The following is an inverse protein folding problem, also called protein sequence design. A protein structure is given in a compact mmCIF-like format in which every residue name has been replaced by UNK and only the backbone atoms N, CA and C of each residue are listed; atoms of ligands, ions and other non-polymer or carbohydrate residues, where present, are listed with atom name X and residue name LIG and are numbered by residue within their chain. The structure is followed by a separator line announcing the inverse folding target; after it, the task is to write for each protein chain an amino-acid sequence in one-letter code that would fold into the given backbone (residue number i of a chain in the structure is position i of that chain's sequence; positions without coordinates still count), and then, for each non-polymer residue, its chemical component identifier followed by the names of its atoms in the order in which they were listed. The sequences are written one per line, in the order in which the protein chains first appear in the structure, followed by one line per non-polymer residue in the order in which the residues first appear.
data_IF_337052763157
#
_entry.id   IF_337052763157
#
_cell.length_a   1.000
_cell.length_b   1.000
_cell.length_c   1.000
_cell.angle_alpha   90.00
_cell.angle_beta   90.00
_cell.angle_gamma   90.00
#
_symmetry.space_group_name_H-M   'P 1'
#
loop_
_entity.id
_entity.type
_entity.pdbx_description
1 polymer ?
#
# COMPACT_ATOMS: atom_id res chain seq x y z
N UNK A 1 34.80 70.59 -11.88
CA UNK A 1 34.94 69.09 -11.91
C UNK A 1 33.12 68.47 -11.63
N UNK A 2 32.21 67.91 -12.30
CA UNK A 2 31.55 67.12 -12.37
C UNK A 2 31.48 65.70 -12.32
N UNK A 3 31.06 65.07 -11.00
CA UNK A 3 30.86 63.81 -10.79
C UNK A 3 30.24 62.97 -11.72
N UNK A 4 30.21 62.76 -12.74
CA UNK A 4 28.64 61.25 -13.49
C UNK A 4 28.59 59.99 -12.82
N UNK A 5 27.64 59.86 -11.39
CA UNK A 5 27.90 58.42 -10.93
C UNK A 5 26.55 57.19 -12.15
N UNK A 6 27.13 56.47 -12.77
CA UNK A 6 26.35 55.96 -13.62
C UNK A 6 26.01 54.55 -13.05
N UNK A 7 24.84 54.66 -12.63
CA UNK A 7 23.78 53.80 -11.70
C UNK A 7 23.55 52.60 -12.72
N UNK A 8 24.30 51.57 -13.24
CA UNK A 8 23.54 50.00 -13.06
C UNK A 8 22.78 49.50 -12.86
N UNK A 9 21.33 49.88 -13.16
CA UNK A 9 20.14 48.46 -12.81
C UNK A 9 20.42 47.49 -13.62
N UNK A 10 21.36 46.55 -12.55
CA UNK A 10 21.18 45.14 -12.85
C UNK A 10 19.81 44.75 -12.95
N UNK A 11 18.47 44.17 -14.47
CA UNK A 11 17.24 43.69 -13.92
C UNK A 11 17.55 42.52 -13.89
N UNK A 12 17.57 41.65 -12.76
CA UNK A 12 17.55 40.40 -12.70
C UNK A 12 16.18 40.02 -13.60
N UNK A 13 16.46 39.42 -14.29
CA UNK A 13 15.40 38.33 -15.13
C UNK A 13 14.55 37.50 -14.59
N UNK A 14 13.53 37.75 -14.00
CA UNK A 14 12.72 36.48 -13.48
C UNK A 14 12.66 35.56 -14.56
N UNK A 15 13.15 34.36 -13.65
CA UNK A 15 13.31 33.35 -14.89
C UNK A 15 11.78 32.19 -14.59
N UNK A 16 11.01 32.56 -15.78
CA UNK A 16 9.52 31.75 -15.37
C UNK A 16 10.25 30.69 -14.85
N UNK A 17 9.31 30.14 -13.50
CA UNK A 17 9.72 28.69 -12.82
C UNK A 17 8.87 28.13 -13.87
N UNK A 18 9.72 26.84 -14.41
CA UNK A 18 9.33 25.65 -15.28
C UNK A 18 7.41 25.25 -14.59
N UNK A 19 6.88 24.62 -15.52
CA UNK A 19 5.38 24.01 -15.17
C UNK A 19 5.89 22.91 -14.80
N UNK A 20 4.63 22.54 -13.65
CA UNK A 20 4.74 21.27 -12.82
C UNK A 20 4.79 20.23 -14.05
N UNK A 21 5.06 18.97 -13.37
CA UNK A 21 5.25 18.15 -14.45
C UNK A 21 3.97 17.46 -14.40
N UNK A 22 2.64 17.02 -15.22
CA UNK A 22 1.32 16.31 -14.69
C UNK A 22 1.64 14.89 -14.32
N UNK A 23 1.21 14.64 -13.26
CA UNK A 23 1.03 12.91 -13.12
C UNK A 23 -0.41 12.95 -12.70
N UNK A 24 -0.71 11.60 -13.78
CA UNK A 24 -1.82 11.35 -13.92
C UNK A 24 -2.21 9.66 -12.44
N UNK A 25 -1.13 9.27 -12.51
CA UNK A 25 -1.49 7.95 -11.98
C UNK A 25 0.40 7.49 -11.45
N UNK A 26 0.13 7.58 -9.55
CA UNK A 26 1.42 7.23 -8.91
C UNK A 26 1.00 5.51 -8.24
N UNK A 27 1.92 4.59 -8.51
CA UNK A 27 2.03 2.98 -8.19
C UNK A 27 2.95 3.36 -7.33
N UNK A 28 2.89 2.79 -5.84
CA UNK A 28 3.57 2.67 -4.32
C UNK A 28 4.63 1.52 -4.40
N UNK A 29 5.58 1.05 -4.93
CA UNK A 29 6.30 -0.05 -4.39
C UNK A 29 7.11 0.04 -3.16
N UNK A 30 7.25 -1.24 -2.21
CA UNK A 30 7.94 -0.99 -0.85
C UNK A 30 9.30 -1.41 -1.47
N UNK A 31 9.40 -2.20 -1.84
CA UNK A 31 11.07 -2.95 -1.89
C UNK A 31 11.47 -2.78 -3.23
N UNK A 32 12.64 -2.71 -3.55
CA UNK A 32 13.41 -3.75 -4.82
C UNK A 32 14.57 -4.72 -4.27
N UNK A 33 14.84 -5.65 -5.09
CA UNK A 33 15.92 -6.59 -4.97
C UNK A 33 17.25 -6.34 -5.83
N UNK A 34 17.76 -5.49 -5.72
CA UNK A 34 19.30 -5.16 -6.36
C UNK A 34 18.76 -3.97 -7.49
N UNK A 35 19.00 -4.00 -8.58
CA UNK A 35 18.17 -2.57 -9.59
C UNK A 35 17.36 -2.65 -9.39
N UNK A 36 16.74 -1.63 -10.14
CA UNK A 36 15.11 -1.37 -10.50
C UNK A 36 14.65 -1.95 -11.99
N UNK A 37 15.59 -2.85 -12.78
CA UNK A 37 15.37 -3.79 -13.78
C UNK A 37 16.75 -4.70 -14.43
N UNK A 38 16.18 -6.04 -14.74
CA UNK A 38 17.67 -6.98 -15.23
C UNK A 38 18.06 -7.59 -13.81
N UNK A 39 17.44 -7.95 -13.29
CA UNK A 39 17.64 -9.02 -11.86
C UNK A 39 16.38 -9.66 -11.48
N UNK A 40 16.95 -10.22 -10.12
CA UNK A 40 15.43 -10.71 -9.36
C UNK A 40 14.53 -9.68 -9.42
N UNK A 41 13.23 -9.92 -9.38
CA UNK A 41 12.58 -8.68 -9.00
C UNK A 41 12.25 -8.65 -7.81
N UNK A 42 11.82 -7.33 -7.24
CA UNK A 42 11.14 -6.96 -6.03
C UNK A 42 9.74 -6.02 -6.33
N UNK A 43 8.91 -5.33 -5.81
CA UNK A 43 8.13 -4.71 -6.37
C UNK A 43 7.58 -4.04 -7.59
N UNK A 44 9.05 -3.33 -7.48
CA UNK A 44 9.00 -2.44 -9.06
C UNK A 44 9.59 -2.43 -9.79
N UNK A 45 10.19 -3.49 -10.26
CA UNK A 45 11.14 -3.77 -11.27
C UNK A 45 9.97 -3.93 -12.43
N UNK A 46 8.53 -5.14 -12.31
CA UNK A 46 7.88 -5.40 -13.69
C UNK A 46 7.23 -3.59 -14.04
N UNK A 47 6.96 -2.87 -12.87
CA UNK A 47 6.11 -1.74 -12.98
C UNK A 47 7.86 -0.54 -14.12
N UNK A 48 8.36 -0.65 -13.80
CA UNK A 48 9.49 -0.04 -14.40
C UNK A 48 9.68 -0.78 -16.09
N UNK A 49 10.15 -2.38 -15.90
CA UNK A 49 10.13 -2.93 -17.57
C UNK A 49 8.96 -2.85 -18.36
N UNK A 50 7.73 -3.28 -18.17
CA UNK A 50 6.80 -3.20 -18.70
C UNK A 50 6.11 -1.96 -19.11
N UNK A 51 6.33 -1.07 -18.11
CA UNK A 51 5.38 0.10 -18.35
C UNK A 51 5.99 1.09 -19.75
N UNK A 52 7.10 0.89 -19.07
CA UNK A 52 8.68 1.93 -19.34
C UNK A 52 8.57 3.11 -18.83
N UNK A 53 9.17 2.98 -17.72
CA UNK A 53 9.09 3.98 -16.58
C UNK A 53 10.34 4.49 -16.81
N UNK A 54 10.98 4.92 -17.86
CA UNK A 54 12.52 4.95 -18.30
C UNK A 54 13.27 6.27 -17.52
N UNK A 55 12.09 7.62 -17.61
CA UNK A 55 12.63 8.79 -16.92
C UNK A 55 12.97 8.57 -15.19
N UNK A 56 14.14 9.07 -15.01
CA UNK A 56 14.27 8.78 -13.72
C UNK A 56 14.47 10.42 -13.27
N UNK A 57 13.94 10.65 -11.56
CA UNK A 57 13.57 11.85 -11.89
C UNK A 57 14.15 11.39 -9.92
N UNK A 58 15.67 12.33 -9.48
CA UNK A 58 16.13 11.88 -8.01
C UNK A 58 15.17 12.45 -7.31
N UNK A 59 14.94 11.96 -5.91
CA UNK A 59 14.53 12.46 -5.01
C UNK A 59 15.10 12.53 -3.49
N UNK A 60 15.96 13.36 -3.84
CA UNK A 60 17.35 13.45 -2.72
C UNK A 60 16.99 12.98 -0.89
N UNK A 61 15.66 13.53 -1.04
CA UNK A 61 15.11 13.55 0.50
C UNK A 61 13.94 12.03 1.01
N UNK A 62 13.55 11.27 -0.43
CA UNK A 62 13.20 9.84 -0.32
C UNK A 62 14.13 8.75 -0.27
N UNK A 63 13.37 7.43 0.00
CA UNK A 63 13.96 6.61 0.17
C UNK A 63 14.55 6.26 -1.37
N UNK A 64 14.31 6.44 -2.57
CA UNK A 64 14.45 6.39 -3.45
C UNK A 64 14.30 7.16 -4.75
N UNK A 65 15.15 7.20 -6.28
CA UNK A 65 14.22 7.73 -7.46
C UNK A 65 13.20 7.73 -7.72
N UNK A 66 12.10 8.29 -8.12
CA UNK A 66 11.28 8.22 -8.65
C UNK A 66 10.97 7.67 -10.27
N UNK A 67 10.85 7.01 -10.94
CA UNK A 67 10.35 6.49 -12.90
C UNK A 67 9.12 6.90 -13.16
N UNK A 68 8.81 7.56 -14.41
CA UNK A 68 7.88 8.09 -14.76
C UNK A 68 8.23 7.49 -16.57
N UNK A 69 6.90 7.55 -16.89
CA UNK A 69 6.76 7.15 -18.54
C UNK A 69 6.11 8.61 -19.24
N UNK A 70 5.87 8.63 -20.38
CA UNK A 70 5.38 9.81 -21.12
C UNK A 70 4.18 10.10 -21.02
N UNK A 71 3.39 8.71 -20.62
CA UNK A 71 1.63 8.87 -20.18
C UNK A 71 1.15 9.71 -19.43
N UNK A 72 2.20 9.62 -18.43
CA UNK A 72 1.83 10.20 -16.95
C UNK A 72 1.43 9.31 -15.66
N UNK A 73 2.17 7.91 -15.78
CA UNK A 73 2.08 7.02 -14.78
C UNK A 73 3.48 6.99 -14.21
N UNK A 74 3.88 6.93 -12.66
CA UNK A 74 4.87 7.04 -12.26
C UNK A 74 5.17 6.14 -11.00
N UNK A 75 6.12 5.50 -10.99
CA UNK A 75 6.46 4.32 -9.80
C UNK A 75 7.17 5.45 -8.97
N UNK A 76 7.16 4.96 -7.56
CA UNK A 76 8.13 5.27 -6.61
C UNK A 76 8.36 4.56 -5.61
N UNK A 77 9.50 3.86 -5.21
CA UNK A 77 10.24 3.29 -4.06
C UNK A 77 9.79 3.79 -2.55
N UNK A 78 9.11 3.27 -1.73
CA UNK A 78 9.33 3.73 -0.36
C UNK A 78 10.28 3.58 0.78
N UNK A 79 10.65 2.22 0.64
CA UNK A 79 11.39 1.23 1.69
C UNK A 79 10.36 0.84 2.10
N UNK A 80 10.86 -0.17 3.15
CA UNK A 80 10.04 -0.73 4.20
C UNK A 80 9.65 -0.29 5.53
N UNK A 81 8.53 -0.64 5.74
CA UNK A 81 7.67 0.38 6.79
C UNK A 81 7.52 1.54 6.83
N UNK A 82 6.42 1.97 8.24
CA UNK A 82 5.69 3.16 8.50
C UNK A 82 6.56 4.24 7.82
N UNK A 83 7.82 4.45 8.75
CA UNK A 83 8.46 5.52 8.71
C UNK A 83 9.25 5.95 7.40
N UNK A 84 9.39 5.10 6.35
CA UNK A 84 9.85 5.07 5.13
C UNK A 84 9.23 5.38 4.23
N UNK A 85 7.66 5.13 4.05
CA UNK A 85 6.86 5.22 3.19
C UNK A 85 6.57 6.73 3.71
N UNK A 86 6.19 6.95 4.77
CA UNK A 86 5.90 8.67 5.23
C UNK A 86 6.58 9.65 4.88
N UNK A 87 8.03 9.43 4.82
CA UNK A 87 9.08 9.84 4.27
C UNK A 87 9.10 10.23 3.41
N UNK A 88 8.99 9.08 2.20
CA UNK A 88 9.06 9.08 1.03
C UNK A 88 7.87 9.40 0.15
N UNK A 89 6.69 9.45 0.66
CA UNK A 89 5.46 9.81 0.32
C UNK A 89 5.31 11.24 0.58
N UNK A 90 5.85 12.27 1.47
CA UNK A 90 6.13 13.81 1.69
C UNK A 90 7.04 14.19 0.70
N UNK A 91 8.24 13.49 0.67
CA UNK A 91 9.11 14.23 0.29
C UNK A 91 8.39 14.00 -1.47
N UNK A 92 7.95 13.32 -1.94
CA UNK A 92 7.46 13.67 -3.67
C UNK A 92 6.42 14.19 -3.57
N UNK A 93 5.30 14.65 -2.40
CA UNK A 93 4.46 15.04 -2.47
C UNK A 93 4.55 16.43 -2.20
N UNK A 94 5.76 17.11 -1.27
CA UNK A 94 5.77 18.30 -1.67
C UNK A 94 6.85 18.93 -2.86
N UNK A 95 7.11 18.01 -3.62
CA UNK A 95 8.48 18.06 -4.80
C UNK A 95 7.76 19.44 -5.58
N UNK A 96 8.00 20.78 -5.84
CA UNK A 96 7.04 21.14 -6.37
C UNK A 96 7.49 21.22 -8.23
N UNK A 97 8.37 20.21 -8.36
CA UNK A 97 8.49 19.66 -9.87
C UNK A 97 7.58 18.75 -10.54
N UNK A 98 6.84 18.60 -9.70
CA UNK A 98 5.46 17.45 -10.25
C UNK A 98 3.90 18.05 -9.55
N UNK A 99 2.78 17.79 -10.48
CA UNK A 99 1.68 17.98 -10.01
C UNK A 99 0.95 17.03 -9.70
N UNK A 100 0.33 16.63 -8.65
CA UNK A 100 -0.10 15.35 -7.63
C UNK A 100 -1.78 15.55 -7.72
N UNK A 101 -1.55 16.77 -7.84
CA UNK A 101 -3.71 17.26 -7.45
C UNK A 101 -4.52 16.30 -8.34
N UNK A 102 -4.22 15.73 -8.77
CA UNK A 102 -5.24 15.47 -9.70
C UNK A 102 -4.89 13.96 -9.50
N UNK A 103 -3.59 13.17 -9.24
CA UNK A 103 -3.09 11.56 -9.76
C UNK A 103 -3.94 10.96 -9.05
N UNK A 104 -4.02 9.73 -9.36
CA UNK A 104 -4.44 8.18 -8.79
C UNK A 104 -3.30 7.91 -7.92
N UNK A 105 -3.60 7.33 -6.53
CA UNK A 105 -2.32 6.74 -6.07
C UNK A 105 -3.37 5.49 -5.91
N UNK A 106 -1.83 4.14 -5.94
CA UNK A 106 -2.00 2.76 -5.84
C UNK A 106 -0.95 1.99 -5.27
N UNK A 107 -0.99 1.74 -3.85
CA UNK A 107 0.02 1.23 -3.11
C UNK A 107 -0.27 -0.30 -3.90
N UNK A 108 0.69 -1.10 -4.22
CA UNK A 108 0.85 -2.10 -5.65
C UNK A 108 1.51 -2.79 -4.76
N UNK A 109 1.64 -4.05 -3.80
CA UNK A 109 3.23 -4.38 -2.94
C UNK A 109 2.61 -5.73 -2.46
N UNK A 110 3.47 -6.93 -2.12
CA UNK A 110 2.96 -7.94 -1.64
C UNK A 110 3.01 -7.83 -0.28
N UNK A 111 2.14 -9.41 0.64
CA UNK A 111 1.54 -9.13 1.83
C UNK A 111 1.86 -10.21 2.32
N UNK A 112 1.20 -10.99 3.65
CA UNK A 112 0.94 -11.60 4.66
C UNK A 112 -0.67 -11.89 4.32
N UNK A 113 -1.29 -13.02 4.23
CA UNK A 113 -3.03 -13.03 4.70
C UNK A 113 -3.10 -14.15 5.51
N UNK A 114 -4.19 -14.44 5.98
CA UNK A 114 -5.21 -14.97 6.76
C UNK A 114 -5.37 -16.21 5.54
N UNK A 115 -4.74 -17.35 6.19
CA UNK A 115 -5.16 -18.96 5.39
C UNK A 115 -6.47 -19.20 5.41
N UNK A 116 -7.30 -18.49 6.31
CA UNK A 116 -9.05 -19.20 6.62
C UNK A 116 -9.59 -17.76 5.56
N UNK A 117 -9.00 -16.89 4.79
CA UNK A 117 -9.84 -15.45 4.28
C UNK A 117 -9.66 -15.49 2.40
N UNK A 118 -7.76 -16.12 2.38
CA UNK A 118 -7.28 -15.76 1.17
C UNK A 118 -6.47 -17.01 0.82
N UNK A 119 -5.97 -17.03 -0.40
CA UNK A 119 -4.67 -18.09 -1.31
C UNK A 119 -3.80 -17.55 -1.60
N UNK A 120 -2.20 -17.78 -1.52
CA UNK A 120 -1.47 -17.62 -2.12
C UNK A 120 -1.74 -16.79 -3.46
N UNK A 121 -0.78 -16.12 -3.96
CA UNK A 121 -1.26 -15.36 -5.02
C UNK A 121 -2.33 -14.46 -5.31
N UNK A 122 -3.07 -14.42 -4.43
CA UNK A 122 -4.74 -13.70 -4.72
C UNK A 122 -3.91 -12.06 -4.85
N UNK A 123 -4.67 -11.75 -5.18
CA UNK A 123 -4.78 -9.78 -5.01
C UNK A 123 -5.88 -9.26 -4.44
N UNK A 124 -5.77 -8.72 -3.32
CA UNK A 124 -6.73 -7.61 -2.55
C UNK A 124 -6.65 -6.43 -2.63
N UNK A 125 -7.95 -5.82 -3.04
CA UNK A 125 -8.37 -4.38 -2.99
C UNK A 125 -8.73 -4.18 -1.36
N UNK A 126 -8.56 -3.09 -0.91
CA UNK A 126 -8.65 -2.98 0.58
C UNK A 126 -10.16 -1.58 0.69
N UNK A 127 -10.73 -1.49 1.56
CA UNK A 127 -11.37 -0.59 2.22
C UNK A 127 -11.14 0.09 3.08
N UNK A 128 -10.59 -0.95 4.08
CA UNK A 128 -10.15 -0.37 5.25
C UNK A 128 -8.49 -0.94 5.82
N UNK A 129 -7.84 0.16 6.38
CA UNK A 129 -6.41 0.20 6.58
C UNK A 129 -6.70 0.44 7.83
N UNK A 130 -5.93 -0.75 8.74
CA UNK A 130 -6.09 -0.46 10.53
C UNK A 130 -4.65 -0.53 10.88
N UNK A 131 -4.09 1.03 11.57
CA UNK A 131 -2.63 0.60 12.13
C UNK A 131 -2.79 -0.46 13.35
N UNK A 132 -1.67 -1.24 13.17
CA UNK A 132 -1.17 -2.27 14.34
C UNK A 132 -0.26 -1.65 15.48
N UNK A 133 -0.19 -0.60 14.79
CA UNK A 133 1.45 -0.16 15.80
C UNK A 133 0.89 0.72 16.68
N UNK A 134 0.65 1.40 16.62
CA UNK A 134 -0.21 2.60 17.29
C UNK A 134 -1.28 2.46 18.74
N UNK A 135 -0.78 1.82 19.60
CA UNK A 135 -1.27 1.49 20.64
C UNK A 135 -0.42 0.93 22.00
N UNK A 136 -0.89 0.62 22.79
CA UNK A 136 -0.31 0.01 24.05
C UNK A 136 -0.37 -1.43 23.98
N UNK A 137 1.08 -1.64 24.57
CA UNK A 137 1.72 -3.18 24.56
C UNK A 137 2.48 -3.56 26.12
N UNK A 138 1.67 -4.64 26.33
CA UNK A 138 1.87 -5.15 27.20
C UNK A 138 2.62 -6.56 27.17
N UNK A 139 3.75 -7.19 27.64
CA UNK A 139 4.30 -8.28 27.61
C UNK A 139 3.51 -9.34 27.86
N UNK A 140 3.10 -10.56 26.94
CA UNK A 140 2.25 -11.36 27.01
C UNK A 140 2.38 -12.75 28.54
N UNK A 141 3.50 -12.84 29.30
CA UNK A 141 3.98 -13.06 30.68
C UNK A 141 3.29 -11.94 31.55
N UNK A 142 2.85 -10.76 31.21
CA UNK A 142 2.60 -9.81 32.19
C UNK A 142 1.01 -9.31 32.54
N UNK A 143 -0.01 -10.25 31.37
CA UNK A 143 -1.14 -9.50 30.95
C UNK A 143 -1.81 -10.41 31.95
N UNK A 144 -3.18 -9.77 32.29
CA UNK A 144 -4.10 -10.47 33.50
C UNK A 144 -4.90 -11.78 32.54
N UNK A 145 -4.80 -12.92 32.91
CA UNK A 145 -4.88 -14.46 32.43
C UNK A 145 -6.79 -14.11 31.51
N UNK A 146 -7.03 -13.45 32.21
CA UNK A 146 -8.55 -13.35 31.07
C UNK A 146 -8.43 -12.03 29.44
N UNK A 147 -7.46 -11.63 29.79
CA UNK A 147 -7.18 -11.17 28.38
C UNK A 147 -6.49 -11.89 26.88
N UNK A 148 -7.00 -12.17 25.87
CA UNK A 148 -6.63 -12.77 25.00
C UNK A 148 -5.40 -12.13 24.06
N UNK A 149 -4.98 -10.73 24.52
CA UNK A 149 -3.81 -10.01 23.80
C UNK A 149 -3.17 -9.19 25.16
N UNK A 150 -1.98 -8.29 24.64
CA UNK A 150 -1.13 -7.21 25.56
C UNK A 150 -1.27 -5.91 24.36
N UNK A 151 -1.62 -6.19 23.51
CA UNK A 151 -2.32 -5.00 22.69
C UNK A 151 -3.63 -4.30 22.65
N UNK A 152 -3.69 -3.06 22.94
CA UNK A 152 -4.78 -2.17 23.81
C UNK A 152 -4.73 -0.60 23.23
N UNK A 153 -5.59 -0.62 22.39
CA UNK A 153 -6.01 0.60 21.59
C UNK A 153 -5.93 1.53 22.74
N UNK A 154 -5.02 2.74 22.24
CA UNK A 154 -4.92 4.21 22.92
C UNK A 154 -6.01 4.51 23.27
N UNK A 155 -5.88 5.09 25.02
CA UNK A 155 -6.56 5.56 25.64
C UNK A 155 -7.78 4.80 25.95
N UNK A 156 -7.25 3.61 25.60
CA UNK A 156 -8.21 2.20 26.54
C UNK A 156 -7.55 1.76 28.09
N UNK A 157 -8.31 0.91 28.77
CA UNK A 157 -7.46 0.85 29.90
C UNK A 157 -7.22 -0.81 29.59
N UNK A 158 -8.54 -1.61 28.76
CA UNK A 158 -8.12 -3.08 28.49
C UNK A 158 -8.40 -3.28 26.82
N UNK A 159 -7.60 -4.19 26.38
CA UNK A 159 -7.95 -4.85 24.52
C UNK A 159 -9.28 -4.99 24.42
N UNK A 160 -9.78 -4.09 23.17
CA UNK A 160 -10.71 -4.19 22.70
C UNK A 160 -12.10 -3.30 23.68
N UNK A 161 -11.99 -2.62 24.62
CA UNK A 161 -12.61 -1.79 25.46
C UNK A 161 -13.34 -0.61 24.60
N UNK A 162 -14.93 -1.11 24.64
CA UNK A 162 -15.89 -0.42 23.67
C UNK A 162 -16.28 0.84 24.37
N UNK A 163 -16.18 2.08 23.67
CA UNK A 163 -16.89 1.73 22.53
C UNK A 163 -15.48 2.02 21.47
N UNK A 164 -15.53 1.50 20.69
CA UNK A 164 -14.38 2.27 19.62
C UNK A 164 -14.15 3.62 19.63
N UNK A 165 -13.05 4.13 19.37
CA UNK A 165 -13.04 5.40 18.90
C UNK A 165 -11.21 5.83 18.67
N UNK A 166 -11.24 5.39 17.46
CA UNK A 166 -10.29 5.56 16.37
C UNK A 166 -9.71 6.85 16.36
N UNK A 167 -8.64 7.46 17.03
CA UNK A 167 -7.87 8.23 16.64
C UNK A 167 -7.27 8.19 15.36
N UNK A 168 -6.88 9.50 14.53
CA UNK A 168 -6.43 9.93 14.13
C UNK A 168 -4.89 9.57 14.09
N UNK A 169 -4.81 8.34 12.28
CA UNK A 169 -3.73 7.32 12.39
C UNK A 169 -3.62 5.73 12.74
N UNK A 170 -4.92 5.94 13.65
CA UNK A 170 -5.23 4.39 13.72
C UNK A 170 -5.86 3.77 12.58
N UNK A 171 -7.08 4.21 12.02
CA UNK A 171 -7.90 3.76 11.09
C UNK A 171 -8.48 4.22 9.74
N UNK A 172 -8.05 4.01 8.51
CA UNK A 172 -8.31 4.94 7.26
C UNK A 172 -9.10 4.34 6.63
N UNK A 173 -10.20 4.96 6.54
CA UNK A 173 -11.05 4.50 5.54
C UNK A 173 -11.11 5.09 4.15
N UNK A 174 -10.99 4.07 3.13
CA UNK A 174 -10.60 4.46 2.00
C UNK A 174 -11.56 4.95 0.91
N UNK A 175 -12.08 5.11 -0.15
CA UNK A 175 -12.90 5.68 -1.01
C UNK A 175 -13.56 4.73 -1.26
N UNK A 176 -14.35 3.95 -0.93
CA UNK A 176 -15.35 2.61 -1.17
C UNK A 176 -15.95 2.30 -2.22
N UNK A 177 -16.51 3.18 -2.90
CA UNK A 177 -16.55 3.73 -4.17
C UNK A 177 -15.46 3.63 -5.67
N UNK A 178 -14.22 3.60 -5.35
CA UNK A 178 -12.95 3.89 -6.32
C UNK A 178 -12.38 2.43 -6.02
N UNK A 179 -12.56 1.51 -4.87
CA UNK A 179 -12.11 0.10 -4.22
C UNK A 179 -13.07 -0.83 -4.97
N UNK A 180 -14.23 -0.50 -5.10
CA UNK A 180 -14.88 -1.53 -5.50
C UNK A 180 -15.13 -0.99 -7.29
N UNK A 181 -14.58 -0.40 -7.69
CA UNK A 181 -14.89 0.15 -9.14
C UNK A 181 -13.60 -0.49 -9.35
N UNK A 182 -12.18 -0.32 -8.69
CA UNK A 182 -11.21 -1.62 -9.20
C UNK A 182 -11.17 -3.06 -9.14
N UNK A 183 -11.74 -3.03 -8.08
CA UNK A 183 -12.48 -4.76 -7.79
C UNK A 183 -12.90 -5.70 -9.24
N UNK A 184 -14.22 -4.69 -9.47
CA UNK A 184 -15.21 -5.28 -10.54
C UNK A 184 -14.60 -5.16 -12.03
N UNK A 185 -13.36 -4.24 -12.34
CA UNK A 185 -12.72 -3.94 -13.62
C UNK A 185 -11.49 -5.69 -13.48
N UNK A 186 -10.99 -5.47 -11.95
CA UNK A 186 -10.01 -6.50 -11.96
C UNK A 186 -10.37 -8.31 -11.59
N UNK A 187 -11.95 -8.31 -11.33
CA UNK A 187 -12.08 -9.67 -10.38
C UNK A 187 -11.97 -10.62 -11.78
N UNK A 188 -11.77 -10.32 -12.43
CA UNK A 188 -12.24 -11.93 -13.76
C UNK A 188 -10.50 -11.66 -14.53
N UNK A 189 -9.46 -10.91 -13.56
CA UNK A 189 -8.44 -11.39 -14.12
C UNK A 189 -7.73 -12.37 -13.99
N UNK A 190 -6.71 -13.60 -14.63
CA UNK A 190 -6.45 -14.64 -15.04
C UNK A 190 -5.15 -14.37 -13.63
N UNK A 191 -5.21 -15.34 -12.28
CA UNK A 191 -3.98 -15.25 -11.40
C UNK A 191 -2.83 -16.39 -11.86
N UNK A 192 -1.88 -16.33 -11.61
CA UNK A 192 -0.80 -17.86 -11.44
C UNK A 192 -1.16 -18.59 -10.71
N UNK A 193 -1.58 -19.78 -11.19
CA UNK A 193 -1.67 -21.11 -9.71
C UNK A 193 -0.95 -21.74 -10.10
N UNK A 194 0.19 -21.43 -9.74
CA UNK A 194 1.52 -22.24 -9.71
C UNK A 194 1.73 -23.78 -8.97
N UNK A 195 2.55 -24.95 -9.70
CA UNK A 195 2.51 -25.93 -8.48
C UNK A 195 3.14 -25.75 -7.36
N UNK A 196 4.01 -24.88 -7.38
CA UNK A 196 4.63 -24.51 -5.93
C UNK A 196 3.26 -24.00 -4.88
N UNK A 197 2.41 -23.43 -5.24
CA UNK A 197 1.57 -22.50 -4.70
C UNK A 197 0.27 -24.24 -3.91
N UNK A 198 0.21 -24.57 -5.22
CA UNK A 198 -0.65 -25.98 -5.36
C UNK A 198 0.04 -26.73 -4.19
N UNK A 199 1.51 -26.97 -4.19
CA UNK A 199 2.31 -28.11 -2.78
C UNK A 199 2.25 -27.16 -1.68
N UNK A 200 1.86 -26.09 -1.56
CA UNK A 200 1.96 -25.63 -0.18
C UNK A 200 0.72 -25.44 0.29
N UNK A 201 0.06 -25.15 -0.11
CA UNK A 201 -1.92 -24.64 0.22
C UNK A 201 -2.36 -25.89 1.17
N UNK A 202 -1.56 -27.07 0.85
CA UNK A 202 -2.04 -28.44 1.80
C UNK A 202 -1.77 -28.20 3.15
N UNK A 203 -0.73 -27.55 3.07
CA UNK A 203 -0.14 -27.57 4.39
C UNK A 203 -0.58 -26.67 5.63
N UNK A 204 -1.65 -26.33 5.12
CA UNK A 204 -2.51 -25.24 5.98
C UNK A 204 -3.49 -25.02 6.46
N UNK A 205 -4.20 -25.19 7.34
CA UNK A 205 -6.24 -25.18 7.47
C UNK A 205 -6.47 -23.62 6.97
N UNK A 206 -8.05 -24.05 6.68
CA UNK A 206 -8.40 -22.94 6.09
C UNK A 206 -8.70 -23.23 4.85
N UNK A 207 -10.09 -23.20 4.54
CA UNK A 207 -11.22 -22.94 3.31
C UNK A 207 -10.54 -22.52 2.29
N UNK A 208 -10.26 -21.05 2.46
CA UNK A 208 -9.80 -20.23 1.50
C UNK A 208 -8.55 -20.39 1.22
N UNK A 209 -7.46 -21.42 1.75
CA UNK A 209 -6.13 -21.62 1.16
C UNK A 209 -6.09 -22.67 0.29
N UNK A 210 -6.86 -23.18 -0.05
CA UNK A 210 -7.17 -24.54 -0.28
C UNK A 210 -7.56 -23.78 -1.87
N UNK A 211 -7.96 -22.54 -2.12
CA UNK A 211 -8.68 -22.33 -3.26
C UNK A 211 -7.64 -21.65 -4.28
N UNK A 212 -7.69 -21.62 -5.45
CA UNK A 212 -6.48 -20.79 -6.60
C UNK A 212 -6.66 -19.41 -6.20
N UNK A 213 -5.37 -18.80 -6.45
CA UNK A 213 -5.47 -17.51 -6.40
C UNK A 213 -6.68 -16.61 -7.08
N UNK A 214 -7.15 -15.52 -6.70
CA UNK A 214 -8.09 -14.71 -7.27
C UNK A 214 -8.08 -13.57 -6.85
N UNK A 215 -8.40 -12.75 -7.94
CA UNK A 215 -8.61 -10.89 -6.79
C UNK A 215 -10.31 -10.94 -6.20
N UNK A 216 -10.06 -10.04 -5.44
CA UNK A 216 -11.01 -9.93 -4.05
C UNK A 216 -11.03 -8.77 -3.01
N UNK A 217 -11.98 -8.55 -2.66
CA UNK A 217 -11.76 -7.34 -1.59
C UNK A 217 -11.96 -8.53 -0.14
N UNK A 218 -11.16 -7.13 0.90
CA UNK A 218 -10.41 -7.23 1.78
C UNK A 218 -10.22 -6.40 2.56
N UNK A 219 -9.41 -6.19 3.96
CA UNK A 219 -9.20 -5.35 4.24
C UNK A 219 -7.68 -5.51 5.46
N UNK A 220 -7.00 -4.37 5.42
CA UNK A 220 -5.65 -4.50 6.25
C UNK A 220 -5.27 -4.20 7.25
N UNK A 221 -4.57 -4.88 8.20
CA UNK A 221 -4.00 -4.69 9.48
C UNK A 221 -2.62 -4.15 8.65
N UNK A 222 -2.20 -2.67 9.26
CA UNK A 222 -0.76 -2.82 8.22
C UNK A 222 0.64 -1.81 9.87
N UNK A 223 1.48 -2.73 9.97
CA UNK A 223 2.35 -2.44 11.11
C UNK A 223 3.73 -2.74 10.65
N UNK A 224 4.37 -1.74 11.36
CA UNK A 224 5.90 -1.74 10.99
C UNK A 224 6.40 -2.90 11.29
N UNK A 225 5.70 -3.99 12.27
CA UNK A 225 6.44 -4.79 13.06
C UNK A 225 5.95 -6.27 12.39
N UNK A 226 6.74 -6.98 11.57
CA UNK A 226 6.31 -8.16 10.91
C UNK A 226 6.06 -9.21 11.94
N UNK A 227 4.69 -9.24 12.16
CA UNK A 227 4.02 -10.33 13.19
C UNK A 227 3.87 -11.61 12.48
N UNK A 228 3.90 -13.22 13.10
CA UNK A 228 3.59 -14.23 12.19
C UNK A 228 2.81 -15.23 13.70
N UNK A 229 1.92 -15.80 13.42
CA UNK A 229 1.16 -16.65 14.28
C UNK A 229 0.03 -16.87 14.64
N UNK A 230 -0.92 -17.79 14.96
CA UNK A 230 -2.46 -17.76 15.13
C UNK A 230 -3.20 -17.15 15.96
N UNK A 231 -1.90 -16.36 16.92
CA UNK A 231 -2.55 -15.56 18.44
C UNK A 231 -2.70 -14.19 17.63
N UNK A 232 -1.19 -13.81 16.79
CA UNK A 232 -1.53 -12.82 15.85
C UNK A 232 -2.77 -12.51 14.86
N UNK A 233 -2.94 -13.80 14.25
CA UNK A 233 -4.19 -13.45 13.15
C UNK A 233 -5.45 -13.84 13.76
N UNK A 234 -6.02 -13.78 15.16
CA UNK A 234 -6.91 -13.78 15.71
C UNK A 234 -6.68 -12.35 16.33
N UNK A 235 -6.00 -11.85 16.35
CA UNK A 235 -6.01 -10.28 17.28
C UNK A 235 -5.58 -9.95 16.32
N UNK A 236 -5.32 -9.83 15.07
CA UNK A 236 -5.49 -8.91 13.59
C UNK A 236 -7.06 -8.57 12.91
N UNK A 237 -7.24 -9.71 13.42
CA UNK A 237 -9.35 -10.01 12.77
C UNK A 237 -10.16 -9.70 13.85
N UNK A 238 -9.68 -9.19 15.17
CA UNK A 238 -10.43 -8.94 16.37
C UNK A 238 -10.29 -7.01 16.17
N UNK A 239 -8.94 -7.01 16.04
CA UNK A 239 -8.35 -5.70 15.82
C UNK A 239 -8.88 -4.60 14.50
N UNK A 240 -9.31 -5.52 13.48
CA UNK A 240 -9.52 -4.90 12.73
C UNK A 240 -11.06 -4.88 12.71
N UNK A 241 -11.77 -5.74 13.54
CA UNK A 241 -13.69 -5.67 13.47
C UNK A 241 -13.61 -4.81 15.03
N UNK A 242 -13.09 -4.41 15.81
CA UNK A 242 -12.91 -3.09 16.80
C UNK A 242 -12.72 -1.94 16.13
N UNK A 243 -11.77 -1.58 15.53
CA UNK A 243 -11.92 -0.18 14.69
C UNK A 243 -12.93 -0.14 13.79
N UNK A 244 -13.07 -0.40 12.98
CA UNK A 244 -14.38 -0.44 11.61
C UNK A 244 -15.63 -0.60 12.79
N UNK A 245 -15.86 -0.91 13.79
CA UNK A 245 -17.01 -1.25 14.26
C UNK A 245 -17.89 -2.43 13.51
N UNK A 246 -16.99 -3.71 13.02
CA UNK A 246 -17.61 -5.14 12.45
C UNK A 246 -17.82 -4.53 10.84
N UNK A 247 -17.27 -3.79 10.74
CA UNK A 247 -17.90 -3.30 8.54
C UNK A 247 -16.60 -3.27 8.17
N UNK A 248 -15.43 -3.90 8.65
CA UNK A 248 -13.99 -4.47 8.02
C UNK A 248 -13.63 -5.85 8.07
N UNK A 249 -13.13 -6.37 7.20
CA UNK A 249 -12.89 -8.03 7.42
C UNK A 249 -11.41 -8.20 6.81
N UNK A 250 -10.85 -8.51 7.92
CA UNK A 250 -9.12 -9.06 8.15
C UNK A 250 -8.89 -9.60 7.59
N UNK A 251 -8.00 -9.65 6.05
CA UNK A 251 -7.89 -10.92 4.90
C UNK A 251 -6.04 -10.87 4.88
N UNK A 252 -5.72 -9.24 5.14
CA UNK A 252 -3.90 -9.17 4.31
C UNK A 252 -3.20 -8.21 5.49
N UNK A 253 -2.11 -8.60 5.74
CA UNK A 253 -1.10 -7.54 6.42
C UNK A 253 -0.14 -7.02 5.25
N UNK A 254 0.31 -5.57 5.89
CA UNK A 254 1.45 -4.82 5.15
C UNK A 254 2.10 -4.39 6.21
N UNK A 255 3.34 -3.89 5.67
CA UNK A 255 3.87 -2.88 6.58
C UNK A 255 4.30 -1.51 6.58
N UNK A 256 3.57 -1.07 5.57
CA UNK A 256 4.24 0.40 4.89
C UNK A 256 2.15 1.54 4.72
N UNK A 257 1.34 0.75 4.96
CA UNK A 257 0.03 2.01 4.09
C UNK A 257 -0.21 2.53 5.11
N UNK A 258 0.13 2.40 6.38
CA UNK A 258 -0.81 3.48 7.26
C UNK A 258 0.32 4.69 7.23
N UNK A 259 1.85 4.35 7.23
CA UNK A 259 2.68 5.79 7.15
C UNK A 259 2.06 6.70 5.36
N UNK A 260 2.18 6.11 4.51
CA UNK A 260 1.55 5.87 3.14
C UNK A 260 0.56 6.93 3.34
N UNK A 261 -1.02 6.48 3.44
CA UNK A 261 -2.15 7.13 3.80
C UNK A 261 -1.95 8.28 4.72
N UNK A 262 -1.50 8.21 6.06
CA UNK A 262 -0.89 9.13 7.23
C UNK A 262 -0.36 10.72 5.89
N UNK A 263 0.38 10.29 5.30
CA UNK A 263 1.47 11.12 4.42
C UNK A 263 0.14 11.72 3.15
N UNK A 264 -0.23 11.14 2.83
CA UNK A 264 -1.15 11.60 1.67
C UNK A 264 -2.55 12.15 2.67
N UNK A 265 -3.32 12.05 3.62
CA UNK A 265 -3.76 13.01 4.17
C UNK A 265 -3.37 14.04 4.98
N UNK A 266 -2.03 14.56 4.96
CA UNK A 266 -1.48 15.45 5.11
C UNK A 266 -1.02 16.51 3.88
N UNK A 267 -0.89 15.54 2.93
CA UNK A 267 -0.84 16.38 1.52
C UNK A 267 -1.95 16.27 0.81
N UNK A 268 -3.07 16.21 1.31
CA UNK A 268 -4.41 16.70 0.82
C UNK A 268 -5.10 17.71 1.83
N UNK A 269 -4.39 18.08 2.92
CA UNK A 269 -4.67 19.29 3.49
C UNK A 269 -3.73 20.50 3.35
N UNK A 270 -2.87 20.02 2.41
CA UNK A 270 -2.36 21.36 2.03
C UNK A 270 -2.16 21.37 0.34
N UNK A 271 -3.76 21.02 -0.27
CA UNK A 271 -4.29 20.86 -1.23
C UNK A 271 -2.98 20.18 -2.33
N UNK A 272 -2.42 19.39 -2.04
CA UNK A 272 -1.27 18.74 -3.01
C UNK A 272 -2.13 17.48 -3.76
N UNK A 273 -2.79 16.88 -2.91
CA UNK A 273 -2.97 15.49 -3.70
C UNK A 273 -4.53 15.57 -3.02
N UNK A 274 -5.27 14.14 -3.82
CA UNK A 274 -6.97 14.36 -3.48
C UNK A 274 -7.08 12.99 -2.83
N UNK A 275 -6.96 12.93 -1.04
CA UNK A 275 -7.02 11.46 -0.56
C UNK A 275 -8.33 10.45 -1.28
N UNK A 276 -9.15 10.93 -1.80
CA UNK A 276 -10.23 10.13 -2.30
C UNK A 276 -9.71 9.73 -3.55
N UNK A 277 -8.75 9.73 -4.04
CA UNK A 277 -7.94 9.21 -5.58
C UNK A 277 -7.12 7.65 -4.85
N UNK A 278 -6.72 7.45 -3.63
CA UNK A 278 -6.11 6.17 -3.09
C UNK A 278 -6.52 5.12 -3.26
N UNK A 279 -6.12 3.97 -3.28
CA UNK A 279 -6.49 2.92 -3.60
C UNK A 279 -5.18 2.16 -2.96
N UNK A 280 -5.22 0.69 -2.22
CA UNK A 280 -4.40 -0.05 -1.69
C UNK A 280 -4.88 -1.37 -2.15
N UNK A 281 -3.64 -1.89 -3.08
CA UNK A 281 -4.08 -2.96 -3.78
C UNK A 281 -2.70 -4.11 -2.71
N UNK A 282 -2.74 -5.50 -2.39
CA UNK A 282 -2.12 -5.98 -1.66
C UNK A 282 -2.45 -7.79 -2.52
N UNK A 283 -0.70 -7.78 -2.51
CA UNK A 283 -0.71 -9.35 -2.94
C UNK A 283 -0.45 -10.76 -2.37
N UNK A 284 -1.02 -11.97 -2.14
CA UNK A 284 -0.58 -12.55 -1.31
C UNK A 284 0.58 -13.10 -1.22
N UNK A 285 1.92 -13.06 -0.76
CA UNK A 285 2.83 -13.86 -0.92
C UNK A 285 3.21 -14.91 0.03
N UNK A 286 3.02 -14.59 1.34
CA UNK A 286 2.72 -15.66 2.45
C UNK A 286 1.49 -15.64 3.42
N UNK A 287 1.68 -16.92 3.94
CA UNK A 287 0.36 -16.81 5.23
C UNK A 287 0.67 -16.02 6.05
N UNK A 288 0.07 -15.78 6.98
CA UNK A 288 0.51 -14.65 8.31
C UNK A 288 0.57 -15.06 10.04
N UNK A 289 0.41 -16.93 9.79
CA UNK A 289 0.15 -18.03 10.44
C UNK A 289 1.33 -19.26 10.47
N UNK A 290 1.59 -20.13 11.20
CA UNK A 290 2.42 -21.70 10.64
C UNK A 290 1.31 -22.25 10.17
N UNK A 291 1.99 -23.36 9.21
CA UNK A 291 1.66 -24.53 8.84
C UNK A 291 1.27 -25.63 9.75
N UNK A 292 0.36 -26.31 9.62
CA UNK A 292 0.35 -27.49 10.77
C UNK A 292 1.21 -27.83 11.25
N UNK A 293 1.73 -28.75 12.03
CA UNK A 293 2.95 -29.07 12.80
C UNK A 293 4.04 -28.48 13.16
N UNK A 294 4.39 -27.44 12.66
CA UNK A 294 5.15 -25.95 12.90
C UNK A 294 4.61 -25.32 13.98
N UNK A 295 5.75 -24.74 14.50
CA UNK A 295 5.60 -23.47 16.02
C UNK A 295 5.50 -22.27 15.17
N UNK A 296 4.83 -21.41 15.64
CA UNK A 296 4.87 -19.82 14.64
C UNK A 296 6.25 -19.54 15.11
N UNK A 297 7.40 -19.72 15.48
CA UNK A 297 8.82 -19.47 15.64
C UNK A 297 9.48 -20.05 14.53
N UNK A 298 9.33 -21.38 14.48
CA UNK A 298 9.64 -22.39 13.53
C UNK A 298 9.06 -22.22 12.00
N UNK A 299 8.24 -21.92 11.70
CA UNK A 299 7.47 -20.87 10.62
C UNK A 299 8.38 -19.59 10.47
N UNK A 300 8.33 -18.47 11.31
CA UNK A 300 9.15 -17.40 11.23
C UNK A 300 10.53 -17.33 10.69
N UNK A 301 11.12 -18.30 11.04
CA UNK A 301 12.59 -18.73 11.23
C UNK A 301 12.84 -18.88 9.41
N UNK A 302 11.54 -19.70 8.94
CA UNK A 302 11.67 -20.40 7.54
C UNK A 302 11.43 -19.17 6.87
N UNK A 303 11.00 -17.92 6.75
CA UNK A 303 10.52 -16.46 5.89
C UNK A 303 11.53 -15.93 5.51
N UNK A 304 11.72 -15.79 4.86
CA UNK A 304 12.62 -14.71 3.53
C UNK A 304 12.04 -13.90 2.89
N UNK A 305 12.77 -12.94 2.44
CA UNK A 305 11.96 -12.44 1.74
C UNK A 305 13.07 -12.89 0.40
N UNK A 306 11.79 -12.69 -1.21
CA UNK A 306 12.65 -13.33 -2.23
C UNK A 306 12.32 -14.66 -1.81
N UNK A 307 11.85 -15.36 -0.58
CA UNK A 307 11.60 -16.92 -0.90
C UNK A 307 10.80 -17.71 -0.21
N UNK A 308 9.65 -16.18 -0.25
CA UNK A 308 8.25 -16.70 0.27
C UNK A 308 7.50 -18.03 -1.04
N UNK A 309 6.73 -18.72 -0.51
CA UNK A 309 5.94 -19.67 -1.54
C UNK A 309 5.58 -18.61 -2.95
N UNK A 310 4.56 -17.63 -2.20
CA UNK A 310 3.83 -16.81 -3.07
C UNK A 310 4.86 -15.68 -3.85
N UNK A 311 6.09 -15.60 -3.30
CA UNK A 311 7.10 -14.25 -3.63
C UNK A 311 6.46 -14.31 -5.68
N UNK A 312 6.84 -14.80 -6.04
CA UNK A 312 7.22 -14.17 -7.76
C UNK A 312 5.63 -14.33 -8.27
N UNK A 313 4.66 -15.15 -7.76
CA UNK A 313 3.29 -15.28 -8.10
C UNK A 313 2.68 -13.87 -7.92
N UNK A 314 2.89 -12.91 -6.07
CA UNK A 314 2.47 -12.05 -5.68
C UNK A 314 2.79 -11.08 -6.44
N UNK A 315 4.00 -10.71 -6.87
CA UNK A 315 4.34 -9.91 -7.61
C UNK A 315 3.84 -9.92 -9.01
N UNK A 316 3.83 -10.58 -9.72
CA UNK A 316 2.91 -10.75 -10.84
C UNK A 316 1.79 -10.28 -10.55
N UNK A 317 0.88 -10.75 -9.73
CA UNK A 317 -0.13 -10.34 -9.63
C UNK A 317 -0.41 -8.72 -9.58
N UNK A 318 0.32 -8.43 -8.34
CA UNK A 318 0.48 -6.97 -8.13
C UNK A 318 0.55 -5.97 -9.31
N UNK A 319 1.76 -6.58 -10.35
CA UNK A 319 1.36 -5.75 -11.42
C UNK A 319 0.53 -6.11 -12.39
N UNK A 320 -0.11 -7.27 -12.80
CA UNK A 320 -1.07 -7.74 -13.65
C UNK A 320 -2.44 -7.38 -13.22
N UNK A 321 -2.89 -7.34 -12.02
CA UNK A 321 -3.93 -6.76 -11.40
C UNK A 321 -4.11 -5.19 -11.96
N UNK A 322 -2.81 -4.38 -11.03
CA UNK A 322 -2.43 -2.89 -10.77
C UNK A 322 -2.63 -2.14 -12.04
N UNK A 323 -2.02 -3.05 -13.37
CA UNK A 323 -1.68 -2.27 -14.39
C UNK A 323 -2.99 -2.19 -15.38
N UNK A 324 -4.32 -3.51 -15.06
CA UNK A 324 -5.73 -3.43 -15.77
C UNK A 324 -6.03 -1.70 -15.24
N UNK A 325 -6.39 -0.92 -14.14
CA UNK A 325 -6.69 0.12 -13.43
C UNK A 325 -5.63 1.07 -13.94
N UNK A 326 -4.81 0.73 -13.48
CA UNK A 326 -3.47 1.79 -14.04
C UNK A 326 -3.64 2.33 -16.05
N UNK A 327 -3.71 1.19 -17.16
CA UNK A 327 -4.32 1.29 -18.01
C UNK A 327 -5.21 2.06 -18.75
N UNK A 328 -6.71 1.38 -17.84
CA UNK A 328 -8.43 2.00 -17.51
C UNK A 328 -8.18 3.84 -17.32
N UNK A 329 -7.14 3.91 -16.43
CA UNK A 329 -6.96 5.33 -15.91
C UNK A 329 -6.61 6.02 -16.88
N UNK A 330 -5.30 6.02 -17.43
CA UNK A 330 -4.77 6.47 -18.42
C UNK A 330 -5.10 6.48 -19.53
N UNK A 331 -6.18 5.67 -20.31
CA UNK A 331 -6.46 5.64 -21.65
C UNK A 331 -7.73 6.87 -21.41
N UNK A 332 -8.70 6.72 -20.26
CA UNK A 332 -9.75 7.26 -20.04
C UNK A 332 -9.77 8.50 -18.98
N UNK A 333 -8.00 9.09 -19.46
CA UNK A 333 -7.90 10.06 -18.67
C UNK A 333 -8.55 11.64 -18.16
N UNK A 334 -9.41 11.58 -19.71
CA UNK A 334 -10.67 13.20 -19.55
C UNK A 334 -11.54 12.79 -19.17
N UNK A 335 -11.98 11.86 -18.29
CA UNK A 335 -13.26 11.54 -17.93
C UNK A 335 -12.88 11.53 -16.00
N UNK A 336 -11.77 10.82 -15.86
CA UNK A 336 -11.04 11.16 -14.66
C UNK A 336 -10.32 12.51 -13.93
N UNK A 337 -9.64 13.22 -15.24
CA UNK A 337 -9.39 14.14 -14.38
C UNK A 337 -9.70 15.47 -13.49
N UNK A 338 -11.05 14.79 -13.75
CA UNK A 338 -11.57 16.26 -13.05
C UNK A 338 -12.77 15.88 -11.63
N UNK A 339 -12.89 14.46 -12.44
CA UNK A 339 -14.00 13.83 -11.52
C UNK A 339 -13.50 12.54 -11.12
N UNK A 340 -13.73 12.60 -9.80
CA UNK A 340 -13.23 11.07 -8.72
C UNK A 340 -14.31 10.36 -8.87
N UNK A 341 -13.70 9.16 -9.00
CA UNK A 341 -14.42 7.96 -9.04
C UNK A 341 -15.27 7.73 -8.02
N UNK A 342 -16.47 7.69 -7.54
CA UNK A 342 -16.97 7.53 -6.16
C UNK A 342 -17.72 8.85 -5.59
N UNK A 343 -16.94 9.93 -6.04
CA UNK A 343 -17.39 11.56 -5.73
C UNK A 343 -18.33 11.91 -6.49
N UNK A 344 -19.53 12.42 -5.94
CA UNK A 344 -20.26 13.30 -6.44
C UNK A 344 -21.25 12.45 -7.75
N UNK A 345 -21.64 11.16 -7.54
CA UNK A 345 -22.91 10.78 -8.76
C UNK A 345 -21.59 10.23 -9.62
N UNK A 346 -20.36 9.77 -9.91
CA UNK A 346 -19.93 9.19 -11.05
C UNK A 346 -19.54 7.44 -10.73
N UNK A 347 -20.85 6.89 -10.10
CA UNK A 347 -20.77 5.77 -10.23
C UNK A 347 -21.86 5.05 -11.65
N UNK A 348 -20.88 4.37 -12.53
CA UNK A 348 -21.39 3.80 -13.64
C UNK A 348 -20.29 3.29 -14.15
N UNK A 349 -19.90 2.04 -14.99
CA UNK A 349 -19.39 1.70 -16.05
C UNK A 349 -20.53 2.11 -16.97
#
# INVERSE_FOLDING_TARGET
MALLVLALTLAAGAQAKPKPIPVKVVVIAMFEVGEDTGDQPGELQYWVERDHLDRVYPLPAAYHAARMNDKGEMAVLTGQGTAHAAATIMALGLDPRFDLRHAYWIVAGIAGASPDKASLGSAVWARWVVDGDLGYEIDAREIPSDWSTGYIPLRKAKPFEPPAAPLPGQMYSLNKPLAEWAYNLTRATALADTDKLKDIRPNFDGAAAQRPPSVMMGDEVSSSRYWHGDLEDAWAAEWMRYFTNGQGEFVITAMEDTGTLQSLEYLANAGRVDRNRVMVLRTVSNFDRQPRGMTAAESLATQRVGKYSGYLPSLEAAYTVGHVVVEDLLAHWPQYADKTIGVNGTSKP
#
